data_IF_649283070316
#
_entry.id   IF_649283070316
#
_cell.length_a   1.000
_cell.length_b   1.000
_cell.length_c   1.000
_cell.angle_alpha   90.00
_cell.angle_beta   90.00
_cell.angle_gamma   90.00
#
_symmetry.space_group_name_H-M   'P 1'
#
loop_
_entity.id
_entity.type
_entity.pdbx_description
1 polymer ?
#
# COMPACT_ATOMS: atom_id res chain seq x y z
N UNK A 1 -0.61 -1.05 -29.49
CA UNK A 1 0.37 -0.71 -30.29
C UNK A 1 1.00 -2.25 -31.12
N UNK A 2 1.43 -1.55 -32.48
CA UNK A 2 2.06 -2.26 -33.33
C UNK A 2 3.09 -2.70 -32.58
N UNK A 3 3.42 -3.74 -32.58
CA UNK A 3 4.60 -4.33 -31.92
C UNK A 3 6.00 -4.54 -32.77
N UNK A 4 5.76 -3.91 -33.96
CA UNK A 4 6.86 -3.85 -34.91
C UNK A 4 8.54 -2.98 -33.70
N UNK A 5 8.03 -2.55 -32.85
CA UNK A 5 9.40 -1.92 -31.74
C UNK A 5 9.60 -2.76 -30.84
N UNK A 6 9.12 -3.48 -30.11
CA UNK A 6 9.08 -4.24 -28.84
C UNK A 6 10.16 -5.50 -29.71
N UNK A 7 10.26 -5.80 -31.07
CA UNK A 7 10.74 -6.82 -31.67
C UNK A 7 12.25 -6.42 -32.11
N UNK A 8 12.50 -5.25 -32.30
CA UNK A 8 14.08 -4.91 -32.64
C UNK A 8 14.66 -4.97 -31.49
N UNK A 9 15.90 -5.25 -31.64
CA UNK A 9 16.69 -6.11 -30.83
C UNK A 9 17.59 -4.79 -30.54
N UNK A 10 18.33 -3.77 -31.01
CA UNK A 10 18.23 -2.29 -30.98
C UNK A 10 18.03 -1.21 -29.91
N UNK A 11 16.65 -1.85 -29.50
CA UNK A 11 15.84 -1.37 -29.03
C UNK A 11 15.62 -1.33 -27.10
N UNK A 12 16.72 -1.08 -26.23
CA UNK A 12 16.42 -1.75 -25.05
C UNK A 12 15.37 -1.42 -24.13
N UNK A 13 15.02 -0.30 -23.83
CA UNK A 13 13.49 0.72 -23.11
C UNK A 13 13.48 1.82 -23.64
N UNK A 14 12.31 2.34 -23.16
CA UNK A 14 11.65 3.16 -23.81
C UNK A 14 11.38 4.36 -22.39
N UNK A 15 12.50 4.98 -22.49
CA UNK A 15 12.59 6.13 -21.33
C UNK A 15 11.68 7.58 -21.99
N UNK A 16 11.98 8.21 -20.80
CA UNK A 16 10.77 9.20 -21.07
C UNK A 16 11.60 10.26 -20.61
N UNK A 17 11.71 11.76 -21.11
CA UNK A 17 12.57 12.42 -20.16
C UNK A 17 11.55 13.49 -19.46
N UNK A 18 11.91 13.88 -18.12
CA UNK A 18 11.24 14.77 -17.49
C UNK A 18 9.72 14.54 -17.71
N UNK A 19 9.03 13.33 -17.54
CA UNK A 19 7.57 13.53 -17.48
C UNK A 19 6.99 13.95 -16.34
N UNK A 20 6.04 14.43 -16.56
CA UNK A 20 4.94 15.30 -15.49
C UNK A 20 4.15 13.97 -15.21
N UNK A 21 3.04 14.61 -14.22
CA UNK A 21 2.62 13.58 -13.19
C UNK A 21 0.83 13.19 -13.63
N UNK A 22 0.92 14.10 -14.91
CA UNK A 22 -0.55 13.25 -15.57
C UNK A 22 0.02 12.59 -17.09
N UNK A 23 0.90 12.65 -17.46
CA UNK A 23 1.50 11.43 -18.38
C UNK A 23 2.70 10.05 -17.43
N UNK A 24 3.16 10.18 -16.49
CA UNK A 24 3.23 9.23 -15.58
C UNK A 24 2.10 8.45 -15.51
N UNK A 25 0.79 8.99 -14.77
CA UNK A 25 -0.32 8.62 -14.59
C UNK A 25 -0.71 7.73 -16.01
N UNK A 26 -0.81 8.48 -17.15
CA UNK A 26 -1.22 8.00 -18.42
C UNK A 26 -0.50 6.69 -18.68
N UNK A 27 0.47 7.10 -18.90
CA UNK A 27 1.89 5.99 -19.13
C UNK A 27 1.55 5.19 -18.16
N UNK A 28 1.27 4.52 -16.70
CA UNK A 28 1.61 3.60 -15.77
C UNK A 28 -0.46 2.88 -16.24
N UNK A 29 -1.36 3.76 -16.65
CA UNK A 29 -2.62 3.39 -17.09
C UNK A 29 -2.53 2.47 -18.33
N UNK A 30 -1.65 2.69 -19.53
CA UNK A 30 -1.20 2.37 -20.64
C UNK A 30 -0.32 0.89 -20.19
N UNK A 31 0.21 0.48 -19.74
CA UNK A 31 1.55 -0.33 -19.18
C UNK A 31 1.23 -1.39 -18.58
N UNK A 32 0.14 -1.18 -17.19
CA UNK A 32 -0.40 -1.71 -16.80
C UNK A 32 -1.62 -2.95 -17.38
N UNK A 33 -2.40 -1.75 -18.39
CA UNK A 33 -3.23 -2.17 -18.99
C UNK A 33 -2.68 -3.27 -20.31
N UNK A 34 -2.25 -3.17 -20.88
CA UNK A 34 -1.44 -4.19 -21.21
C UNK A 34 -0.54 -5.07 -20.66
N UNK A 35 -0.15 -4.80 -19.75
CA UNK A 35 0.31 -6.36 -19.37
C UNK A 35 -0.60 -6.75 -18.47
N UNK A 36 -1.68 -6.28 -18.26
CA UNK A 36 -2.81 -7.14 -17.34
C UNK A 36 -3.59 -7.87 -19.08
N UNK A 37 -3.04 -7.13 -20.15
CA UNK A 37 -3.27 -8.58 -21.56
C UNK A 37 -2.40 -9.40 -21.89
N UNK A 38 -1.83 -9.04 -20.97
CA UNK A 38 -0.42 -10.07 -21.25
C UNK A 38 -0.64 -11.22 -20.25
N UNK A 39 -1.16 -10.98 -19.26
CA UNK A 39 -1.12 -11.91 -18.30
C UNK A 39 -2.68 -12.81 -18.57
N UNK A 40 -3.97 -12.13 -19.22
CA UNK A 40 -4.73 -13.17 -19.49
C UNK A 40 -4.34 -13.94 -20.86
N UNK A 41 -3.30 -13.30 -21.65
CA UNK A 41 -3.05 -14.47 -22.74
C UNK A 41 -2.56 -15.36 -22.31
N UNK A 42 -1.43 -15.29 -21.14
CA UNK A 42 -0.92 -16.67 -20.71
C UNK A 42 -1.62 -17.25 -20.24
N UNK A 43 -2.50 -16.84 -19.19
CA UNK A 43 -3.82 -17.73 -18.38
C UNK A 43 -4.33 -18.80 -19.34
N UNK A 44 -4.82 -18.09 -20.75
CA UNK A 44 -5.52 -18.51 -21.73
C UNK A 44 -4.95 -20.06 -22.57
N UNK A 45 -3.30 -19.61 -22.08
CA UNK A 45 -2.48 -20.73 -22.73
C UNK A 45 -1.89 -22.06 -21.84
N UNK A 46 -2.23 -21.46 -20.64
CA UNK A 46 -1.97 -22.50 -19.14
C UNK A 46 -3.91 -23.36 -19.21
N UNK A 47 -4.96 -22.51 -19.37
CA UNK A 47 -5.68 -23.66 -19.31
C UNK A 47 -6.63 -24.30 -20.39
N UNK A 48 -5.56 -24.16 -21.47
CA UNK A 48 -5.93 -25.00 -22.90
C UNK A 48 -7.09 -24.79 -23.29
N UNK A 49 -6.97 -24.49 -24.87
CA UNK A 49 -7.26 -24.35 -26.00
C UNK A 49 -8.88 -24.19 -25.63
N UNK A 50 -9.96 -23.14 -26.10
CA UNK A 50 -11.03 -23.04 -26.79
C UNK A 50 -10.65 -21.88 -27.69
N UNK A 51 -10.64 -22.03 -29.00
CA UNK A 51 -10.31 -21.33 -29.95
C UNK A 51 -11.39 -20.10 -29.93
N UNK A 52 -11.97 -19.55 -29.36
CA UNK A 52 -13.22 -18.87 -29.70
C UNK A 52 -12.75 -17.78 -30.69
N UNK A 53 -13.76 -18.21 -31.83
CA UNK A 53 -13.34 -17.27 -32.97
C UNK A 53 -13.91 -15.58 -32.91
N UNK A 54 -13.04 -14.95 -33.93
CA UNK A 54 -13.06 -13.86 -34.00
C UNK A 54 -14.79 -12.84 -33.87
N UNK A 55 -15.45 -13.76 -34.60
CA UNK A 55 -16.97 -13.62 -34.72
C UNK A 55 -17.63 -14.13 -33.39
N UNK A 56 -17.87 -14.99 -32.61
CA UNK A 56 -18.28 -14.87 -31.31
C UNK A 56 -18.01 -13.58 -30.29
N UNK A 57 -16.92 -12.89 -30.31
CA UNK A 57 -16.19 -11.98 -29.85
C UNK A 57 -17.74 -10.45 -30.14
N UNK A 58 -18.35 -10.47 -31.35
CA UNK A 58 -19.10 -9.53 -31.69
C UNK A 58 -20.65 -9.60 -31.41
N UNK A 59 -21.08 -10.70 -30.77
CA UNK A 59 -22.29 -10.95 -30.58
C UNK A 59 -22.63 -11.21 -28.84
N UNK A 60 -21.46 -10.84 -28.21
CA UNK A 60 -22.13 -11.06 -26.60
C UNK A 60 -22.29 -9.69 -26.12
N UNK A 61 -23.80 -9.66 -25.63
CA UNK A 61 -24.14 -8.62 -24.58
C UNK A 61 -22.89 -8.31 -23.29
N UNK A 62 -22.66 -6.84 -23.52
CA UNK A 62 -21.92 -6.53 -22.46
C UNK A 62 -22.97 -6.47 -20.98
N UNK A 63 -22.16 -7.44 -20.74
CA UNK A 63 -22.83 -7.92 -19.17
C UNK A 63 -21.80 -6.87 -17.79
N UNK A 64 -21.85 -5.97 -18.02
CA UNK A 64 -21.50 -5.09 -16.45
C UNK A 64 -21.88 -6.14 -15.13
N UNK A 65 -21.30 -6.64 -14.43
CA UNK A 65 -21.30 -7.72 -13.51
C UNK A 65 -20.87 -8.89 -13.62
N UNK A 66 -19.86 -9.25 -12.83
CA UNK A 66 -19.11 -9.96 -11.98
C UNK A 66 -17.93 -9.78 -11.38
N UNK A 67 -18.29 -8.50 -10.41
CA UNK A 67 -17.48 -8.21 -9.16
C UNK A 67 -17.79 -9.82 -7.79
N UNK A 68 -17.16 -11.08 -8.07
CA UNK A 68 -17.10 -12.17 -7.49
C UNK A 68 -16.19 -12.90 -7.16
N UNK A 69 -15.79 -13.01 -6.13
CA UNK A 69 -14.62 -14.17 -5.62
C UNK A 69 -13.45 -14.39 -6.62
N UNK A 70 -12.15 -13.56 -6.44
CA UNK A 70 -10.82 -14.11 -6.82
C UNK A 70 -10.16 -15.32 -5.64
N UNK A 71 -11.54 -16.33 -5.88
CA UNK A 71 -10.91 -17.86 -5.36
C UNK A 71 -9.21 -17.99 -6.44
N UNK A 72 -8.54 -18.84 -5.31
CA UNK A 72 -7.00 -18.72 -5.59
C UNK A 72 -6.60 -19.53 -6.85
N UNK A 73 -6.94 -18.96 -7.93
CA UNK A 73 -6.65 -19.20 -9.47
C UNK A 73 -5.12 -19.38 -9.47
N UNK A 74 -4.71 -20.96 -8.65
CA UNK A 74 -3.17 -21.17 -9.37
C UNK A 74 -3.03 -20.61 -10.87
N UNK A 75 -3.90 -21.00 -11.79
CA UNK A 75 -2.81 -20.60 -12.85
C UNK A 75 -3.59 -19.15 -13.00
N UNK A 76 -4.01 -17.98 -12.53
CA UNK A 76 -3.26 -16.72 -12.74
C UNK A 76 -2.20 -16.20 -11.78
N UNK A 77 -1.86 -16.99 -10.79
CA UNK A 77 -0.58 -16.75 -10.18
C UNK A 77 0.21 -16.74 -10.92
N UNK A 78 0.18 -17.70 -11.29
CA UNK A 78 1.73 -18.77 -12.53
C UNK A 78 1.83 -17.69 -13.77
N UNK A 79 0.13 -16.81 -14.00
CA UNK A 79 0.70 -16.23 -15.22
C UNK A 79 0.97 -14.67 -15.19
N UNK A 80 1.05 -14.39 -13.61
CA UNK A 80 1.49 -13.36 -13.06
C UNK A 80 3.00 -13.04 -12.72
N UNK A 81 3.40 -14.05 -12.35
CA UNK A 81 4.61 -14.64 -11.83
C UNK A 81 5.25 -14.81 -13.45
N UNK A 82 4.56 -14.94 -14.58
CA UNK A 82 5.43 -15.60 -15.70
C UNK A 82 5.71 -14.12 -16.67
N UNK A 83 4.52 -13.24 -16.08
CA UNK A 83 4.54 -11.61 -16.70
C UNK A 83 5.56 -10.99 -15.89
N UNK A 84 5.87 -11.26 -14.78
CA UNK A 84 6.92 -10.50 -13.91
C UNK A 84 8.12 -10.89 -13.94
N UNK A 85 8.46 -12.04 -14.56
CA UNK A 85 9.95 -12.56 -15.35
C UNK A 85 10.26 -11.92 -16.50
N UNK A 86 9.03 -11.60 -17.51
CA UNK A 86 9.02 -11.40 -18.83
C UNK A 86 9.74 -10.21 -18.31
N UNK A 87 8.64 -9.20 -17.61
CA UNK A 87 9.15 -7.64 -17.66
C UNK A 87 10.79 -7.59 -16.53
N UNK A 88 11.26 -8.85 -15.65
CA UNK A 88 12.30 -8.16 -15.05
C UNK A 88 13.50 -9.17 -16.90
N UNK A 89 13.03 -10.04 -17.53
CA UNK A 89 14.48 -10.30 -18.60
C UNK A 89 14.06 -8.90 -19.61
N UNK A 90 13.31 -7.98 -19.45
CA UNK A 90 13.44 -6.64 -20.24
C UNK A 90 12.53 -6.77 -21.70
N UNK A 91 11.47 -8.12 -21.76
CA UNK A 91 10.40 -8.63 -22.84
C UNK A 91 10.04 -7.36 -23.45
N UNK A 92 9.46 -6.73 -23.01
CA UNK A 92 8.77 -5.97 -22.76
C UNK A 92 9.37 -3.94 -23.05
N UNK A 93 10.83 -4.08 -22.74
CA UNK A 93 11.43 -2.83 -22.92
C UNK A 93 11.01 -1.91 -22.18
N UNK A 94 10.85 -1.96 -20.85
CA UNK A 94 9.92 -0.98 -19.95
C UNK A 94 11.47 -1.02 -18.97
N UNK A 95 11.67 0.80 -18.80
CA UNK A 95 12.39 1.02 -18.20
C UNK A 95 12.85 0.78 -16.78
N UNK A 96 13.86 0.58 -16.26
CA UNK A 96 14.19 0.06 -15.06
C UNK A 96 13.24 0.67 -14.25
N UNK A 97 12.75 2.11 -14.22
CA UNK A 97 11.55 2.84 -13.16
C UNK A 97 10.54 2.44 -13.35
N UNK A 98 10.45 2.17 -14.80
CA UNK A 98 8.71 1.89 -14.78
C UNK A 98 8.54 0.28 -14.79
N UNK A 99 9.55 -0.19 -15.03
CA UNK A 99 9.29 -1.83 -14.68
C UNK A 99 8.83 -2.11 -13.23
N UNK A 100 10.09 -1.48 -12.35
CA UNK A 100 9.41 -1.40 -10.75
C UNK A 100 8.07 -1.20 -10.08
N UNK A 101 7.34 0.46 -11.05
CA UNK A 101 6.29 1.12 -10.80
C UNK A 101 5.39 -0.62 -11.60
N UNK A 102 5.06 -0.88 -12.66
CA UNK A 102 4.03 -1.58 -13.58
C UNK A 102 4.18 -3.42 -12.58
N UNK A 103 5.04 -3.80 -12.13
CA UNK A 103 5.10 -4.77 -10.96
C UNK A 103 4.26 -4.54 -9.52
N UNK A 104 4.49 -3.05 -9.13
CA UNK A 104 3.87 -3.01 -7.98
C UNK A 104 2.54 -2.60 -8.01
N UNK A 105 1.77 -2.58 -9.19
CA UNK A 105 0.40 -2.39 -9.71
C UNK A 105 0.27 -3.28 -9.88
N UNK A 106 0.85 -4.43 -10.65
CA UNK A 106 0.11 -5.48 -10.77
C UNK A 106 -0.07 -6.73 -9.51
N UNK A 107 1.07 -6.47 -8.52
CA UNK A 107 1.23 -6.68 -7.16
C UNK A 107 -0.24 -6.71 -6.47
N UNK A 108 -0.35 -5.03 -6.56
CA UNK A 108 -1.42 -4.22 -5.75
C UNK A 108 -3.02 -5.14 -6.61
N UNK A 109 -3.25 -4.92 -7.95
CA UNK A 109 -4.09 -5.54 -8.25
C UNK A 109 -5.03 -6.69 -7.89
N UNK A 110 -3.90 -7.78 -7.82
CA UNK A 110 -3.85 -9.04 -7.20
C UNK A 110 -3.48 -9.36 -5.89
N UNK A 111 -3.36 -8.78 -4.94
CA UNK A 111 -3.12 -8.47 -3.29
C UNK A 111 -4.74 -9.05 -2.88
N UNK A 112 -4.65 -10.22 -2.15
CA UNK A 112 -5.41 -10.49 -1.44
C UNK A 112 -5.48 -9.52 0.45
N UNK A 113 -6.05 -8.39 0.38
CA UNK A 113 -6.39 -7.93 1.63
C UNK A 113 -6.60 -8.58 2.63
N UNK A 114 -7.46 -9.17 2.28
CA UNK A 114 -8.13 -9.98 3.76
C UNK A 114 -6.61 -10.98 4.06
N UNK A 115 -5.78 -11.22 3.33
CA UNK A 115 -4.51 -11.93 4.15
C UNK A 115 -3.10 -10.76 4.32
N UNK A 116 -3.80 -10.79 5.95
CA UNK A 116 -2.40 -10.14 6.67
C UNK A 116 -1.30 -9.96 6.16
N UNK A 117 -0.65 -11.36 5.79
CA UNK A 117 0.75 -11.74 5.67
C UNK A 117 1.20 -10.95 4.41
N UNK A 118 0.04 -11.53 3.07
CA UNK A 118 0.74 -11.05 1.94
C UNK A 118 0.53 -9.23 1.92
N UNK A 119 0.03 -9.00 2.97
CA UNK A 119 -0.19 -7.43 2.99
C UNK A 119 0.32 -6.50 3.34
N UNK A 120 0.93 -7.32 4.42
CA UNK A 120 2.37 -6.40 5.10
C UNK A 120 3.55 -6.73 4.53
N UNK A 121 3.74 -8.33 3.54
CA UNK A 121 4.70 -8.35 2.35
C UNK A 121 4.66 -7.18 1.37
N UNK A 122 3.55 -6.53 0.62
CA UNK A 122 3.61 -5.76 0.03
C UNK A 122 3.43 -4.27 -0.01
N UNK A 123 3.66 -4.05 1.21
CA UNK A 123 3.17 -2.94 2.43
C UNK A 123 5.04 -2.65 2.59
N UNK A 124 5.57 -3.71 2.83
CA UNK A 124 7.57 -3.30 3.42
C UNK A 124 8.25 -2.81 1.28
N UNK A 125 7.54 -4.09 0.62
CA UNK A 125 7.94 -3.43 -0.82
C UNK A 125 7.84 -2.35 -0.90
N UNK A 126 6.61 -1.88 -0.81
CA UNK A 126 6.18 -0.65 -1.57
C UNK A 126 7.76 0.79 -0.60
N UNK A 127 7.34 0.69 0.63
CA UNK A 127 8.20 1.48 1.62
C UNK A 127 9.72 0.89 1.10
N UNK A 128 10.57 -0.06 1.30
CA UNK A 128 11.43 -0.03 0.51
C UNK A 128 12.31 0.74 -0.91
N UNK A 129 11.12 0.69 -1.42
CA UNK A 129 10.84 1.49 -2.78
C UNK A 129 10.72 2.77 -2.86
N UNK A 130 10.32 3.05 -2.19
CA UNK A 130 9.96 4.40 -1.97
C UNK A 130 11.53 5.34 -0.91
N UNK A 131 11.70 4.21 0.48
CA UNK A 131 12.88 4.53 0.77
C UNK A 131 14.26 4.89 -0.09
N UNK A 132 14.35 3.67 -0.71
CA UNK A 132 14.97 4.00 -1.90
C UNK A 132 15.38 5.06 -2.78
N UNK A 133 14.54 5.44 -3.45
CA UNK A 133 14.15 6.77 -3.90
C UNK A 133 14.10 8.00 -3.15
N UNK A 134 14.05 7.91 -2.09
CA UNK A 134 14.38 9.62 -1.11
C UNK A 134 15.60 8.87 -0.57
N UNK A 135 16.58 7.56 -0.68
CA UNK A 135 17.76 7.37 0.13
C UNK A 135 18.64 8.84 0.34
N UNK A 136 19.14 9.36 -1.13
CA UNK A 136 20.34 10.36 -1.57
C UNK A 136 19.60 12.01 -1.00
N UNK A 137 18.46 11.80 -0.42
CA UNK A 137 17.98 13.04 0.40
C UNK A 137 17.58 12.75 1.36
N UNK A 138 17.94 11.89 2.10
CA UNK A 138 17.86 11.01 3.03
C UNK A 138 18.92 11.04 4.16
N UNK A 139 20.32 10.41 2.86
CA UNK A 139 21.31 10.59 3.85
C UNK A 139 22.23 11.77 4.02
N UNK A 140 21.79 12.93 3.10
CA UNK A 140 22.30 14.14 3.25
C UNK A 140 21.57 14.87 4.57
N UNK A 141 20.47 14.65 4.93
CA UNK A 141 19.53 15.57 6.48
C UNK A 141 20.61 14.83 7.55
N UNK A 142 20.78 16.20 8.01
CA UNK A 142 21.06 16.32 9.50
C UNK A 142 20.03 15.73 10.27
N UNK A 143 20.16 15.19 11.96
CA UNK A 143 19.08 15.03 12.95
C UNK A 143 18.06 16.11 13.05
N UNK A 144 18.29 17.32 12.71
CA UNK A 144 17.32 18.82 12.90
C UNK A 144 16.53 18.91 11.57
N UNK A 145 17.06 18.69 10.48
CA UNK A 145 16.23 18.88 9.77
C UNK A 145 15.48 17.79 9.17
N UNK A 146 15.97 15.82 9.62
CA UNK A 146 14.84 15.25 9.57
C UNK A 146 13.88 15.44 10.81
N UNK A 147 14.24 16.01 12.27
CA UNK A 147 12.93 16.11 12.94
C UNK A 147 11.90 17.54 12.24
N UNK A 148 12.48 18.61 11.88
CA UNK A 148 11.81 19.63 11.30
C UNK A 148 10.48 18.79 9.74
N UNK A 149 11.55 17.86 9.01
CA UNK A 149 10.43 17.12 7.99
C UNK A 149 9.63 16.38 8.72
N UNK A 150 9.41 15.86 10.11
CA UNK A 150 8.98 14.75 10.65
C UNK A 150 7.36 15.73 11.16
N UNK A 151 8.27 16.81 11.97
CA UNK A 151 6.82 18.29 12.00
C UNK A 151 6.47 18.82 11.00
N UNK A 152 7.02 19.15 9.87
CA UNK A 152 5.95 19.15 8.86
C UNK A 152 5.35 18.35 8.00
N UNK A 153 5.29 17.19 8.08
CA UNK A 153 4.71 15.82 7.52
C UNK A 153 3.87 15.58 8.45
N UNK A 154 4.15 16.00 10.19
CA UNK A 154 2.73 15.78 10.72
C UNK A 154 1.93 16.98 10.76
N UNK A 155 1.83 17.97 10.13
CA UNK A 155 1.04 18.97 10.16
C UNK A 155 0.29 18.67 8.66
N UNK A 156 0.89 18.37 7.42
CA UNK A 156 0.36 18.23 6.23
C UNK A 156 -0.22 17.46 5.92
N UNK A 157 -0.41 15.89 6.72
CA UNK A 157 -0.78 14.70 6.32
C UNK A 157 -2.49 14.95 6.15
N UNK A 158 -2.75 14.80 4.87
CA UNK A 158 -4.27 14.89 4.12
C UNK A 158 -5.16 16.49 4.11
N UNK A 159 -5.68 16.64 3.17
CA UNK A 159 -7.02 17.51 2.93
C UNK A 159 -8.04 16.56 4.24
N UNK A 160 -8.90 17.75 4.44
CA UNK A 160 -10.03 16.85 5.52
C UNK A 160 -10.71 16.19 4.26
N UNK A 161 -10.47 14.77 4.01
CA UNK A 161 -11.82 13.85 3.64
C UNK A 161 -12.59 13.99 4.68
N UNK A 162 -13.50 14.05 4.32
CA UNK A 162 -14.71 13.51 5.24
C UNK A 162 -14.75 12.24 6.08
N UNK A 163 -14.51 11.84 7.37
CA UNK A 163 -14.18 10.39 7.60
C UNK A 163 -14.99 9.64 7.55
N UNK A 164 -15.01 8.77 6.37
CA UNK A 164 -15.73 7.70 6.25
C UNK A 164 -14.94 6.41 6.91
N UNK A 165 -15.61 6.53 8.02
CA UNK A 165 -15.36 4.79 9.15
C UNK A 165 -14.64 4.17 8.11
N UNK A 166 -13.23 3.59 8.79
CA UNK A 166 -13.11 2.24 8.00
C UNK A 166 -13.65 1.62 9.32
N UNK A 167 -14.80 0.33 8.53
CA UNK A 167 -15.99 -0.73 9.24
C UNK A 167 -14.25 -1.79 9.46
N UNK A 168 -13.62 -1.71 10.74
CA UNK A 168 -12.72 -2.91 11.29
C UNK A 168 -14.45 -3.94 11.54
N UNK A 169 -14.58 -4.68 10.75
CA UNK A 169 -15.39 -6.26 10.97
C UNK A 169 -14.63 -6.69 12.31
N UNK A 170 -14.78 -6.66 13.53
CA UNK A 170 -14.73 -7.52 15.09
C UNK A 170 -15.73 -6.71 15.67
N UNK A 171 -16.39 -6.94 16.08
CA UNK A 171 -17.58 -7.24 16.90
C UNK A 171 -17.35 -5.51 18.13
N UNK A 172 -18.21 -4.90 17.92
CA UNK A 172 -18.72 -3.83 19.37
C UNK A 172 -17.63 -3.15 19.98
N UNK A 173 -17.01 -2.16 19.91
CA UNK A 173 -16.37 -1.43 20.71
C UNK A 173 -17.17 -0.35 20.09
N UNK A 174 -18.27 0.31 20.84
CA UNK A 174 -18.38 1.48 21.25
C UNK A 174 -16.84 2.29 22.16
N UNK A 175 -16.95 3.38 22.32
CA UNK A 175 -15.80 4.03 22.86
C UNK A 175 -15.62 3.28 24.05
N UNK A 176 -14.71 2.65 24.38
CA UNK A 176 -14.62 1.78 25.86
C UNK A 176 -15.24 2.98 26.94
N UNK A 177 -15.46 2.84 27.97
CA UNK A 177 -16.14 3.75 28.54
C UNK A 177 -14.47 3.80 30.01
N UNK A 178 -14.09 5.02 29.96
CA UNK A 178 -12.71 5.20 30.51
C UNK A 178 -12.53 3.71 31.69
N UNK A 179 -11.87 3.05 31.77
CA UNK A 179 -11.71 1.98 32.99
C UNK A 179 -11.43 2.84 34.31
N UNK A 180 -12.29 2.25 35.80
CA UNK A 180 -11.93 2.92 36.83
C UNK A 180 -10.16 3.91 37.03
N UNK A 181 -9.52 3.15 36.40
CA UNK A 181 -7.98 2.77 36.81
C UNK A 181 -7.75 4.25 35.96
N UNK A 182 -8.39 4.68 34.44
CA UNK A 182 -8.15 5.65 33.48
C UNK A 182 -8.80 6.73 34.44
N UNK A 183 -9.86 7.05 34.64
CA UNK A 183 -10.57 8.01 35.36
C UNK A 183 -9.98 8.28 36.90
N UNK A 184 -9.67 7.45 37.47
CA UNK A 184 -8.59 7.52 38.51
C UNK A 184 -7.56 8.54 38.68
N UNK A 185 -6.66 7.75 37.23
CA UNK A 185 -5.21 8.43 36.71
C UNK A 185 -5.45 10.12 36.64
N UNK A 186 -6.73 10.34 36.05
CA UNK A 186 -7.05 11.57 35.44
C UNK A 186 -7.11 12.82 36.65
N UNK A 187 -8.00 12.11 37.84
CA UNK A 187 -8.14 13.08 39.22
C UNK A 187 -6.98 12.65 39.75
N UNK A 188 -5.79 12.25 39.93
CA UNK A 188 -4.89 12.02 40.95
C UNK A 188 -3.65 12.44 40.16
N UNK A 189 -3.16 12.35 39.02
CA UNK A 189 -2.22 12.79 38.14
C UNK A 189 -1.84 13.89 38.67
N UNK A 190 -3.12 14.95 38.68
CA UNK A 190 -3.18 16.47 38.95
C UNK A 190 -3.24 16.92 40.23
N UNK A 191 -3.09 16.13 40.96
CA UNK A 191 -3.27 16.34 42.50
C UNK A 191 -1.79 15.50 42.95
N UNK A 192 -1.16 15.26 42.68
CA UNK A 192 0.22 14.13 42.94
C UNK A 192 1.05 15.65 42.34
N UNK A 193 0.68 16.30 41.41
CA UNK A 193 1.74 17.42 40.13
C UNK A 193 1.32 18.71 41.08
N UNK A 194 0.22 18.51 41.44
CA UNK A 194 -0.05 20.35 42.62
C UNK A 194 0.17 20.10 43.65
N UNK A 195 0.74 18.80 44.28
CA UNK A 195 1.09 18.94 45.87
C UNK A 195 2.78 18.81 45.46
N UNK A 196 3.41 18.34 44.61
CA UNK A 196 4.65 18.03 44.68
C UNK A 196 5.16 18.82 43.34
N UNK A 197 4.85 20.11 42.97
CA UNK A 197 5.46 20.74 41.79
C UNK A 197 6.66 20.77 40.98
N UNK A 198 7.81 20.07 41.54
CA UNK A 198 8.91 20.38 41.81
C UNK A 198 9.33 19.19 40.45
N UNK A 199 8.34 17.54 41.04
CA UNK A 199 8.61 16.32 40.44
C UNK A 199 8.12 16.32 39.21
N UNK A 200 9.32 15.57 38.21
CA UNK A 200 9.49 15.07 37.03
C UNK A 200 8.04 14.07 37.08
N UNK A 201 7.04 14.09 35.35
CA UNK A 201 6.08 13.59 35.04
C UNK A 201 6.32 11.67 35.25
N UNK A 202 7.26 11.20 35.06
CA UNK A 202 7.54 9.94 35.46
C UNK A 202 7.32 9.76 36.88
N UNK A 203 7.74 10.44 37.82
CA UNK A 203 7.72 9.92 39.10
C UNK A 203 6.39 10.36 39.63
N UNK A 204 5.88 11.70 39.34
CA UNK A 204 4.36 12.35 39.39
C UNK A 204 3.40 10.72 39.10
N UNK A 205 3.59 10.58 37.92
CA UNK A 205 2.94 9.44 37.24
C UNK A 205 2.81 8.21 38.33
N UNK A 206 4.36 7.65 38.35
CA UNK A 206 4.58 6.60 39.32
C UNK A 206 3.85 6.38 40.80
N UNK A 207 4.08 7.82 41.49
CA UNK A 207 3.11 7.96 42.96
C UNK A 207 2.05 7.78 42.84
N UNK A 208 1.33 8.21 41.75
CA UNK A 208 -0.23 8.18 41.52
C UNK A 208 -0.42 6.57 41.42
N UNK A 209 0.38 6.20 40.35
CA UNK A 209 -0.04 4.81 40.25
C UNK A 209 0.00 3.60 41.55
N UNK A 210 1.13 4.28 42.37
CA UNK A 210 1.28 3.77 43.87
C UNK A 210 0.42 3.47 44.34
N UNK A 211 -1.14 4.92 44.22
CA UNK A 211 -1.69 5.05 45.09
C UNK A 211 -3.17 4.56 44.72
N UNK A 212 -2.97 3.90 43.39
CA UNK A 212 -4.10 3.15 43.10
C UNK A 212 -4.49 1.86 43.51
N UNK A 213 -3.69 1.24 44.50
CA UNK A 213 -3.72 0.23 45.42
C UNK A 213 -4.55 0.63 46.52
N UNK A 214 -4.88 1.81 46.62
CA UNK A 214 -5.19 2.44 47.53
C UNK A 214 -7.14 3.21 47.56
N UNK A 215 -7.25 3.13 46.32
CA UNK A 215 -7.92 3.72 45.63
C UNK A 215 -9.16 2.88 45.83
N UNK A 216 -10.61 3.15 46.34
CA UNK A 216 -12.11 2.37 46.60
C UNK A 216 -12.65 1.80 45.20
N UNK A 217 -11.81 2.01 44.18
CA UNK A 217 -11.95 1.61 42.93
C UNK A 217 -11.49 -0.34 42.43
N UNK A 218 -10.37 -0.42 43.39
CA UNK A 218 -9.17 -1.33 42.77
C UNK A 218 -9.19 -2.68 43.65
#
# INVERSE_FOLDING_TARGET
MKGDFIARKEVYDFGVEDPNDDFQMLRDICDVEFLLQEVEKIKKSLSGSNNLSLEELLDRPVVTSNLGSIADDSDTKRAIAAVIENIKNGVYKLSKIQSIRCIEMLNLKFLNRSNKQQYKEYRLLVKRRLFQRNEEILSGMDENEMKQLKNRMGKEAAPKRSAVKKTKSGEDSAPRKPSPYNLFMKTELPKVKADNPTLAHKEAFKLAASNWKNSPDN
#
